data_IF_401705614717
#
_entry.id   IF_401705614717
#
_cell.length_a   1.000
_cell.length_b   1.000
_cell.length_c   1.000
_cell.angle_alpha   90.00
_cell.angle_beta   90.00
_cell.angle_gamma   90.00
#
_symmetry.space_group_name_H-M   'P 1'
#
loop_
_entity.id
_entity.type
_entity.pdbx_description
1 polymer ?
#
# COMPACT_ATOMS: atom_id res chain seq x y z
N UNK A 1 9.29 -23.88 4.27
CA UNK A 1 9.40 -22.75 4.50
C UNK A 1 9.57 -22.11 4.03
N UNK A 2 9.63 -22.96 4.03
CA UNK A 2 9.36 -22.05 3.53
C UNK A 2 9.91 -21.28 3.83
N UNK A 3 9.94 -21.95 3.94
CA UNK A 3 9.79 -20.24 3.84
C UNK A 3 10.44 -19.45 3.98
N UNK A 4 10.41 -20.47 4.05
CA UNK A 4 10.59 -19.34 4.07
C UNK A 4 10.94 -18.99 3.63
N UNK A 5 10.65 -19.60 3.54
CA UNK A 5 10.73 -18.34 3.75
C UNK A 5 10.23 -18.63 3.54
N UNK A 6 10.15 -18.80 3.56
CA UNK A 6 10.32 -17.96 3.58
C UNK A 6 9.62 -17.97 2.78
N UNK A 7 9.93 -18.60 2.85
CA UNK A 7 9.53 -18.20 2.45
C UNK A 7 9.55 -18.55 1.78
N UNK A 8 9.56 -18.96 1.54
CA UNK A 8 9.95 -18.69 1.71
C UNK A 8 9.95 -18.86 1.09
N UNK A 9 9.78 -19.21 0.83
CA UNK A 9 9.50 -19.05 0.31
C UNK A 9 9.69 -18.62 -0.06
N UNK A 10 9.61 -18.44 0.10
CA UNK A 10 9.33 -17.89 -0.52
C UNK A 10 9.46 -17.41 -0.88
N UNK A 11 9.33 -17.21 -0.50
CA UNK A 11 9.25 -17.29 -2.15
C UNK A 11 9.27 -17.16 -2.60
N UNK A 12 9.19 -17.42 -2.59
CA UNK A 12 9.30 -17.12 -4.38
C UNK A 12 9.55 -16.03 -4.33
N UNK A 13 10.66 -15.86 -5.15
CA UNK A 13 11.05 -14.53 -5.50
C UNK A 13 9.70 -14.15 -6.79
N UNK A 14 8.92 -12.98 -6.82
CA UNK A 14 7.75 -12.96 -7.49
C UNK A 14 8.70 -11.45 -8.68
N UNK A 15 8.42 -11.78 -9.93
CA UNK A 15 9.02 -10.72 -10.71
C UNK A 15 8.74 -9.44 -10.28
N UNK A 16 10.06 -8.60 -10.72
CA UNK A 16 10.06 -7.20 -9.69
C UNK A 16 9.82 -6.30 -10.99
N UNK A 17 9.63 -6.65 -12.25
CA UNK A 17 9.45 -5.07 -12.21
C UNK A 17 8.01 -4.35 -11.88
N UNK A 18 7.37 -4.77 -11.45
CA UNK A 18 6.36 -4.18 -11.02
C UNK A 18 6.60 -2.84 -9.77
N UNK A 19 5.22 -2.47 -9.29
CA UNK A 19 5.22 -0.98 -8.52
C UNK A 19 4.76 -1.47 -7.43
N UNK A 20 3.70 -2.80 -7.76
CA UNK A 20 2.92 -3.04 -6.56
C UNK A 20 3.25 -3.67 -5.41
N UNK A 21 3.47 -2.77 -3.91
CA UNK A 21 4.22 -3.64 -3.03
C UNK A 21 2.98 -4.62 -2.82
N UNK A 22 3.76 -5.98 -2.58
CA UNK A 22 3.35 -7.24 -1.55
C UNK A 22 3.47 -7.50 0.19
N UNK A 23 2.39 -7.04 0.71
CA UNK A 23 2.76 -6.60 2.21
C UNK A 23 2.70 -8.03 2.88
N UNK A 24 3.06 -9.18 3.54
CA UNK A 24 2.95 -9.84 4.05
C UNK A 24 3.09 -9.35 5.42
N UNK A 25 2.17 -11.24 6.27
CA UNK A 25 1.81 -10.93 7.59
C UNK A 25 3.28 -10.97 7.99
N UNK A 26 4.67 -11.34 7.57
CA UNK A 26 5.81 -10.90 8.41
C UNK A 26 6.46 -9.88 8.12
N UNK A 27 7.48 -10.00 8.01
CA UNK A 27 8.57 -8.53 7.92
C UNK A 27 8.49 -8.50 6.59
N UNK A 28 8.99 -9.13 5.64
CA UNK A 28 9.17 -9.38 4.61
C UNK A 28 7.81 -8.67 3.92
N UNK A 29 8.25 -7.74 2.60
CA UNK A 29 7.39 -7.62 1.18
C UNK A 29 8.33 -7.71 0.14
N UNK A 30 7.76 -6.99 -1.48
CA UNK A 30 8.01 -7.79 -2.56
C UNK A 30 6.93 -6.69 -2.67
N UNK A 31 7.88 -6.33 -4.23
CA UNK A 31 6.94 -5.50 -5.52
C UNK A 31 6.39 -6.08 -6.44
N UNK A 32 5.14 -6.13 -6.77
CA UNK A 32 4.79 -6.46 -7.53
C UNK A 32 3.42 -6.36 -8.00
N UNK A 33 2.96 -6.65 -9.16
CA UNK A 33 1.45 -6.70 -9.92
C UNK A 33 1.50 -5.26 -10.45
N UNK A 34 0.40 -4.35 -10.50
CA UNK A 34 -0.21 -3.42 -11.17
C UNK A 34 0.32 -2.23 -10.72
N UNK A 35 0.56 -1.34 -11.72
CA UNK A 35 1.21 0.25 -11.42
C UNK A 35 0.14 0.96 -10.82
N UNK A 36 0.70 1.54 -9.79
CA UNK A 36 -0.78 3.18 -9.30
C UNK A 36 -0.61 3.78 -10.57
N UNK A 37 -1.75 4.72 -10.47
CA UNK A 37 -2.54 5.67 -11.50
C UNK A 37 -2.31 6.98 -10.56
N UNK A 38 -1.27 7.62 -11.43
CA UNK A 38 -1.42 9.00 -10.65
C UNK A 38 -1.93 9.94 -11.84
N UNK A 39 -2.40 10.85 -11.23
CA UNK A 39 -3.42 11.96 -12.34
C UNK A 39 -2.52 13.08 -11.47
N UNK A 40 -1.52 14.14 -12.50
CA UNK A 40 -1.12 15.17 -11.46
C UNK A 40 0.47 15.15 -11.91
N UNK A 41 0.75 16.20 -11.25
CA UNK A 41 2.11 16.54 -11.11
C UNK A 41 3.06 16.25 -10.48
N UNK A 42 3.23 14.63 -9.68
CA UNK A 42 4.26 14.08 -8.70
C UNK A 42 4.79 13.27 -9.61
N UNK A 43 6.24 12.88 -9.01
CA UNK A 43 6.74 11.55 -9.63
C UNK A 43 6.20 10.35 -8.82
N UNK A 44 6.11 9.34 -9.65
CA UNK A 44 6.06 8.08 -8.80
C UNK A 44 6.77 7.43 -7.81
N UNK A 45 8.15 7.78 -8.12
CA UNK A 45 9.14 7.51 -7.13
C UNK A 45 9.35 8.42 -5.74
N UNK A 46 8.45 9.62 -6.24
CA UNK A 46 8.37 10.53 -4.68
C UNK A 46 7.27 10.00 -3.78
N UNK A 47 5.99 9.57 -4.14
CA UNK A 47 5.43 8.75 -3.90
C UNK A 47 5.48 7.54 -2.94
N UNK A 48 6.38 6.62 -3.94
CA UNK A 48 6.61 5.19 -3.30
C UNK A 48 7.86 5.42 -2.27
N UNK A 49 8.46 6.39 -2.38
CA UNK A 49 9.37 7.45 -1.36
C UNK A 49 8.56 7.28 0.42
N UNK A 50 7.45 7.65 -0.06
CA UNK A 50 6.60 8.12 1.29
C UNK A 50 5.56 6.71 1.54
N UNK A 51 5.60 5.96 0.69
CA UNK A 51 4.29 5.10 1.43
C UNK A 51 5.21 3.69 1.69
N UNK A 52 6.88 3.79 1.80
CA UNK A 52 7.63 2.80 1.85
C UNK A 52 8.10 3.74 3.31
N UNK A 53 8.58 4.49 3.27
CA UNK A 53 8.98 5.35 4.68
C UNK A 53 7.64 5.10 5.82
N UNK A 54 6.17 4.56 5.13
CA UNK A 54 5.44 4.31 6.23
C UNK A 54 4.61 3.11 6.08
N UNK A 55 5.63 2.05 5.23
CA UNK A 55 4.86 0.90 5.36
C UNK A 55 4.49 -0.10 6.80
N UNK A 56 5.06 0.50 7.74
CA UNK A 56 4.81 -0.55 8.85
C UNK A 56 3.72 -0.04 9.45
N UNK A 57 3.23 1.35 9.09
CA UNK A 57 1.93 1.24 9.56
C UNK A 57 0.78 0.59 8.55
N UNK A 58 0.87 0.67 7.42
CA UNK A 58 0.22 0.12 6.91
C UNK A 58 -0.07 -1.35 7.19
N UNK A 59 1.18 -1.56 7.52
CA UNK A 59 1.37 -3.44 7.42
C UNK A 59 0.57 -3.83 9.01
N UNK A 60 1.01 -2.99 9.78
CA UNK A 60 -0.02 -3.01 11.12
C UNK A 60 -1.51 -3.10 11.27
N UNK A 61 -2.08 -2.73 10.08
CA UNK A 61 -3.18 -2.55 9.69
C UNK A 61 -3.92 -3.66 9.70
N UNK A 62 -3.05 -4.63 8.45
CA UNK A 62 -2.91 -5.64 8.10
C UNK A 62 -2.46 -6.49 9.43
N UNK A 63 -1.53 -6.76 9.86
CA UNK A 63 -1.17 -7.75 10.87
C UNK A 63 -2.26 -8.49 11.97
N UNK A 64 -2.66 -6.59 12.16
CA UNK A 64 -3.75 -6.85 13.33
C UNK A 64 -4.77 -7.72 13.54
N UNK A 65 -5.41 -7.52 11.73
CA UNK A 65 -6.62 -8.45 12.08
C UNK A 65 -6.18 -9.58 10.72
N UNK A 66 -5.17 -9.78 10.58
CA UNK A 66 -4.66 -11.23 10.87
C UNK A 66 -4.65 -12.48 11.77
N UNK A 67 -4.65 -11.59 12.65
CA UNK A 67 -4.48 -12.36 13.68
C UNK A 67 -5.78 -13.11 14.41
N UNK A 68 -6.79 -12.54 13.97
CA UNK A 68 -8.20 -12.91 13.95
C UNK A 68 -8.77 -13.61 12.77
N UNK A 69 -8.11 -13.90 11.87
CA UNK A 69 -8.42 -14.05 10.36
C UNK A 69 -7.22 -14.78 9.89
N UNK A 70 -6.29 -16.10 10.45
CA UNK A 70 -4.79 -16.35 9.56
C UNK A 70 -4.97 -16.54 8.51
N UNK A 71 -6.03 -16.59 7.53
CA UNK A 71 -5.96 -16.70 6.00
C UNK A 71 -6.69 -15.42 5.35
N UNK A 72 -6.62 -14.54 5.74
CA UNK A 72 -6.76 -12.99 5.37
C UNK A 72 -5.74 -12.32 4.39
N UNK A 73 -6.26 -12.43 3.00
CA UNK A 73 -5.26 -11.85 2.18
C UNK A 73 -6.38 -10.93 1.23
N UNK A 74 -5.20 -10.81 0.33
CA UNK A 74 -5.69 -10.30 -1.21
C UNK A 74 -5.64 -8.53 -1.52
N UNK A 75 -5.92 -7.84 -2.32
CA UNK A 75 -5.94 -6.40 -2.60
C UNK A 75 -6.41 -5.28 -2.23
N UNK A 76 -6.43 -4.31 -1.73
CA UNK A 76 -6.81 -3.29 -1.57
C UNK A 76 -6.15 -2.08 -2.39
N UNK A 77 -6.84 -1.52 -3.42
CA UNK A 77 -6.29 -0.22 -4.29
C UNK A 77 -7.03 0.53 -3.32
N UNK A 78 -6.49 1.44 -2.97
CA UNK A 78 -6.31 2.75 -2.11
C UNK A 78 -6.04 4.13 -2.67
N UNK A 79 -7.24 4.90 -2.66
CA UNK A 79 -7.92 6.53 -3.80
C UNK A 79 -7.19 7.38 -2.83
N UNK A 80 -6.35 8.57 -3.18
CA UNK A 80 -5.97 9.24 -1.97
C UNK A 80 -5.83 10.75 -3.16
N UNK A 81 -5.92 11.29 -2.20
CA UNK A 81 -5.41 12.80 -3.24
C UNK A 81 -4.56 13.61 -2.17
N UNK A 82 -3.55 14.05 -3.19
CA UNK A 82 -2.82 15.09 -2.46
C UNK A 82 -3.05 16.48 -2.64
N UNK A 83 -3.12 17.29 -1.55
CA UNK A 83 -3.02 18.78 -1.84
C UNK A 83 -2.22 19.46 -2.32
N UNK A 84 -2.45 20.72 -2.74
CA UNK A 84 -1.48 21.63 -3.02
C UNK A 84 -0.12 21.80 -2.23
N UNK A 85 -0.52 21.16 -1.02
CA UNK A 85 0.70 21.71 0.55
C UNK A 85 1.24 20.11 0.35
N UNK A 86 1.09 19.29 -0.21
CA UNK A 86 1.18 17.89 0.30
C UNK A 86 0.48 17.33 1.09
N UNK A 87 -0.28 17.75 1.55
CA UNK A 87 -1.01 16.97 2.98
C UNK A 87 -2.27 15.81 1.79
N UNK A 88 -2.61 14.96 2.75
CA UNK A 88 -3.37 13.87 2.01
C UNK A 88 -5.30 14.66 2.36
N UNK A 89 -5.99 15.15 1.30
CA UNK A 89 -7.12 15.19 1.59
C UNK A 89 -8.43 14.41 1.38
N UNK A 90 -7.98 13.61 1.14
CA UNK A 90 -9.31 12.54 0.95
C UNK A 90 -8.39 11.11 0.94
N UNK A 91 -8.90 10.00 1.36
CA UNK A 91 -8.22 8.41 1.43
C UNK A 91 -9.63 7.82 1.25
N UNK A 92 -9.91 6.68 0.58
CA UNK A 92 -11.13 5.78 0.62
C UNK A 92 -10.15 4.60 -0.34
N UNK A 93 -10.70 3.53 -0.73
CA UNK A 93 -10.77 2.60 -0.96
C UNK A 93 -11.70 2.27 -1.97
N UNK A 94 -10.89 2.64 -3.13
CA UNK A 94 -11.29 2.26 -4.74
C UNK A 94 -11.75 0.60 -4.83
N UNK A 95 -10.77 0.05 -5.07
CA UNK A 95 -11.45 -1.85 -4.90
C UNK A 95 -10.77 -2.76 -4.07
N UNK A 96 -11.49 -3.72 -3.61
CA UNK A 96 -10.80 -4.44 -2.90
C UNK A 96 -11.28 -6.02 -3.05
N UNK A 97 -10.36 -6.99 -2.77
CA UNK A 97 -10.77 -8.48 -3.16
C UNK A 97 -10.56 -8.93 -1.53
N UNK A 98 -9.70 -8.36 -0.56
CA UNK A 98 -9.67 -8.87 0.25
C UNK A 98 -11.35 -8.64 1.24
N UNK A 99 -11.97 -7.58 1.31
CA UNK A 99 -13.59 -6.95 1.84
C UNK A 99 -13.09 -7.19 3.35
N UNK A 100 -12.00 -6.50 4.00
CA UNK A 100 -12.13 -6.34 5.26
C UNK A 100 -12.24 -4.71 5.82
N UNK A 101 -13.77 -4.64 5.99
CA UNK A 101 -13.56 -2.93 6.78
C UNK A 101 -12.47 -2.56 7.70
N UNK A 102 -12.37 -3.11 8.52
CA UNK A 102 -11.41 -2.81 9.34
C UNK A 102 -10.18 -2.86 9.17
N UNK A 103 -9.33 -3.62 8.43
CA UNK A 103 -8.49 -3.19 7.51
C UNK A 103 -8.21 -2.31 6.74
N UNK A 104 -9.21 -1.65 5.70
CA UNK A 104 -9.39 -0.78 4.28
C UNK A 104 -9.87 0.82 5.49
N UNK A 105 -10.83 0.28 6.70
CA UNK A 105 -10.80 1.87 7.07
C UNK A 105 -9.17 2.34 7.76
N UNK A 106 -8.31 1.15 8.88
CA UNK A 106 -7.14 1.53 9.35
C UNK A 106 -6.26 1.91 8.57
N UNK A 107 -6.10 1.17 6.99
CA UNK A 107 -5.34 2.06 5.74
C UNK A 107 -5.90 3.67 5.38
N UNK A 108 -6.77 3.75 5.28
CA UNK A 108 -7.40 4.85 5.12
C UNK A 108 -7.23 5.78 5.83
N UNK A 109 -7.33 5.72 7.08
CA UNK A 109 -6.89 6.56 8.02
C UNK A 109 -5.14 7.02 8.39
N UNK A 110 -4.44 6.24 7.93
CA UNK A 110 -2.97 6.12 7.97
C UNK A 110 -2.88 7.06 6.65
N UNK A 111 -3.40 6.91 5.55
CA UNK A 111 -3.02 7.99 4.59
C UNK A 111 -3.54 8.94 4.80
N UNK A 112 -4.27 9.35 5.51
CA UNK A 112 -4.75 11.26 6.09
C UNK A 112 -3.41 11.23 6.89
N UNK A 113 -2.60 10.69 7.21
CA UNK A 113 -1.52 11.60 7.88
C UNK A 113 -0.43 11.58 7.66
N UNK A 114 -0.08 11.02 5.89
CA UNK A 114 1.01 10.88 5.61
C UNK A 114 1.40 12.30 4.76
N UNK A 115 2.46 12.54 4.54
CA UNK A 115 2.53 13.93 4.02
C UNK A 115 3.79 13.30 3.14
N UNK A 116 3.21 14.18 2.29
CA UNK A 116 3.99 13.96 0.40
C UNK A 116 4.89 15.19 -0.19
N UNK A 117 5.39 15.55 -0.91
CA UNK A 117 6.33 16.64 -1.58
C UNK A 117 5.25 17.56 -2.21
N UNK A 118 5.26 18.61 -2.23
CA UNK A 118 4.34 19.27 -3.04
C UNK A 118 4.29 19.35 -4.13
N UNK A 119 2.85 19.31 -5.21
CA UNK A 119 2.92 18.99 -6.39
C UNK A 119 3.56 20.19 -7.02
N UNK A 120 4.10 19.68 -8.54
CA UNK A 120 4.51 20.96 -9.43
C UNK A 120 3.59 22.05 -9.80
N UNK A 121 3.45 22.77 -9.92
CA UNK A 121 2.51 23.93 -10.23
C UNK A 121 1.25 24.02 -9.31
N UNK A 122 1.54 23.44 -7.87
CA UNK A 122 0.61 24.02 -7.09
C UNK A 122 -0.92 23.31 -7.33
N UNK A 123 -0.75 22.11 -7.93
CA UNK A 123 -2.52 21.29 -8.27
C UNK A 123 -2.48 20.67 -7.33
N UNK A 124 -3.20 19.46 -7.66
CA UNK A 124 -3.54 18.23 -6.81
C UNK A 124 -3.13 17.06 -7.25
N UNK A 125 -2.94 15.76 -7.09
CA UNK A 125 -2.61 14.75 -7.37
C UNK A 125 -3.10 13.84 -6.68
N UNK A 126 -4.12 12.95 -8.05
CA UNK A 126 -4.90 12.33 -7.69
C UNK A 126 -4.12 10.77 -7.39
N UNK A 127 -4.09 9.44 -6.69
CA UNK A 127 -3.44 8.41 -7.09
C UNK A 127 -4.30 7.38 -6.42
N UNK A 128 -4.34 6.10 -7.34
CA UNK A 128 -4.66 4.76 -7.01
C UNK A 128 -3.49 3.74 -7.36
N UNK A 129 -3.32 3.66 -5.84
CA UNK A 129 -2.63 2.74 -5.26
C UNK A 129 -2.58 1.57 -4.77
N UNK A 130 -2.23 0.30 -5.70
CA UNK A 130 -2.53 -0.89 -5.31
C UNK A 130 -1.59 -1.69 -4.19
N UNK A 131 -2.28 -2.47 -3.14
CA UNK A 131 -1.44 -3.19 -2.15
C UNK A 131 -1.72 -4.34 -2.13
N UNK A 132 -0.96 -5.44 -2.52
CA UNK A 132 -1.18 -6.90 -2.05
C UNK A 132 -0.57 -7.37 -0.98
N UNK A 133 -1.58 -8.23 -0.13
CA UNK A 133 -1.50 -8.57 1.20
C UNK A 133 -1.59 -10.02 1.40
N UNK A 134 -0.95 -10.76 1.76
CA UNK A 134 -0.38 -11.77 1.89
C UNK A 134 -0.34 -12.32 2.99
N UNK A 135 -1.28 -13.55 4.12
CA UNK A 135 -0.54 -14.39 4.87
C UNK A 135 0.70 -14.41 4.37
N UNK A 136 1.94 -14.40 5.52
CA UNK A 136 3.01 -14.53 5.86
C UNK A 136 3.82 -15.64 6.06
#
# INVERSE_FOLDING_TARGET
LKRSGVDSPAPEALPVDSTTPTILGNEAWDAYGGDPIILGALDKSLIDQVIKRNMNQIRYCYQRELTKNPSLGGKIVVKFVIAKDGSVSSASTKATTMNNKAVENCINGRFMRFKFPEPKGGGIVIVSYPFIFSPG
#
